data_IF_015932228236
#
_entry.id   IF_015932228236
#
_cell.length_a   1.000
_cell.length_b   1.000
_cell.length_c   1.000
_cell.angle_alpha   90.00
_cell.angle_beta   90.00
_cell.angle_gamma   90.00
#
_symmetry.space_group_name_H-M   'P 1'
#
loop_
_entity.id
_entity.type
_entity.pdbx_description
1 polymer ?
#
# COMPACT_ATOMS: atom_id res chain seq x y z
N UNK A 1 -22.04 -26.40 10.47
CA UNK A 1 -21.84 -26.35 9.19
C UNK A 1 -20.90 -25.67 9.32
N UNK A 2 -19.72 -25.62 9.39
CA UNK A 2 -17.98 -25.26 9.08
C UNK A 2 -18.39 -24.30 8.20
N UNK A 3 -18.38 -23.09 8.44
CA UNK A 3 -18.32 -21.53 7.31
C UNK A 3 -16.56 -21.72 6.94
N UNK A 4 -16.35 -21.92 5.38
CA UNK A 4 -15.28 -21.37 5.05
C UNK A 4 -14.56 -20.51 5.34
N UNK A 5 -13.26 -20.25 6.17
CA UNK A 5 -12.92 -19.07 6.14
C UNK A 5 -12.84 -18.21 5.75
N UNK A 6 -13.91 -16.76 5.74
CA UNK A 6 -13.88 -15.98 4.77
C UNK A 6 -12.82 -15.35 3.93
N UNK A 7 -11.31 -15.41 4.30
CA UNK A 7 -10.44 -14.90 3.47
C UNK A 7 -9.99 -15.39 1.85
N UNK A 8 -10.29 -16.97 1.82
CA UNK A 8 -9.69 -17.39 0.84
C UNK A 8 -10.96 -17.02 -0.67
N UNK A 9 -12.13 -16.99 -0.30
CA UNK A 9 -13.03 -17.03 -1.60
C UNK A 9 -13.56 -15.39 -1.62
N UNK A 10 -12.81 -14.00 -1.04
CA UNK A 10 -13.11 -12.92 -1.24
C UNK A 10 -11.56 -12.54 -1.59
N UNK A 11 -10.68 -12.98 -1.06
CA UNK A 11 -9.10 -13.13 -2.17
C UNK A 11 -9.14 -13.21 -3.33
N UNK A 12 -9.94 -14.78 -3.94
CA UNK A 12 -9.76 -14.99 -5.28
C UNK A 12 -11.05 -13.80 -5.82
N UNK A 13 -11.67 -13.44 -5.14
CA UNK A 13 -12.68 -12.12 -5.72
C UNK A 13 -11.65 -11.03 -6.55
N UNK A 14 -10.59 -10.84 -5.40
CA UNK A 14 -10.03 -9.26 -5.80
C UNK A 14 -9.11 -10.03 -6.83
N UNK A 15 -8.51 -11.06 -6.68
CA UNK A 15 -7.99 -12.25 -8.16
C UNK A 15 -8.72 -12.41 -8.91
N UNK A 16 -9.87 -12.58 -9.23
CA UNK A 16 -10.90 -13.34 -10.05
C UNK A 16 -11.44 -11.87 -11.18
N UNK A 17 -11.48 -10.58 -10.47
CA UNK A 17 -12.10 -9.21 -11.39
C UNK A 17 -10.61 -8.62 -12.06
N UNK A 18 -9.66 -9.19 -12.06
CA UNK A 18 -8.62 -8.90 -12.84
C UNK A 18 -7.47 -10.24 -13.48
N UNK A 19 -7.49 -10.06 -14.95
CA UNK A 19 -5.79 -10.49 -15.33
C UNK A 19 -5.13 -9.42 -14.78
N UNK A 20 -4.57 -9.37 -13.70
CA UNK A 20 -3.84 -8.61 -12.34
C UNK A 20 -2.36 -8.36 -12.82
N UNK A 21 -2.31 -7.49 -14.31
CA UNK A 21 -0.72 -6.54 -14.18
C UNK A 21 -0.71 -6.03 -12.88
N UNK A 22 0.31 -6.85 -11.99
CA UNK A 22 1.19 -5.80 -10.54
C UNK A 22 0.62 -6.92 -9.46
N UNK A 23 0.34 -8.31 -9.93
CA UNK A 23 0.21 -8.66 -8.61
C UNK A 23 1.83 -9.10 -8.21
N UNK A 24 1.94 -9.21 -6.73
CA UNK A 24 3.12 -9.26 -6.02
C UNK A 24 3.27 -10.64 -5.37
N UNK A 25 3.98 -11.51 -5.26
CA UNK A 25 4.26 -12.35 -4.20
C UNK A 25 4.80 -11.68 -3.09
N UNK A 26 4.24 -11.87 -2.21
CA UNK A 26 5.03 -11.36 -0.89
C UNK A 26 6.60 -11.70 -0.64
N UNK A 27 6.90 -13.16 -1.18
CA UNK A 27 8.78 -13.11 -0.95
C UNK A 27 9.23 -12.65 -1.77
N UNK A 28 9.11 -11.70 -3.08
CA UNK A 28 9.08 -10.86 -3.90
C UNK A 28 9.76 -9.75 -3.08
N UNK A 29 8.69 -9.24 -2.28
CA UNK A 29 8.72 -8.15 -1.38
C UNK A 29 10.14 -8.05 -0.25
N UNK A 30 10.97 -6.87 -0.52
CA UNK A 30 12.16 -6.85 0.81
C UNK A 30 11.49 -5.57 1.68
N UNK A 31 10.77 -6.36 3.35
CA UNK A 31 10.02 -5.34 4.23
C UNK A 31 11.53 -4.87 4.77
N UNK A 32 11.63 -3.71 4.93
CA UNK A 32 12.36 -2.88 5.73
C UNK A 32 11.95 -1.94 7.13
N UNK A 33 12.25 -0.82 6.89
CA UNK A 33 12.08 -0.01 7.89
C UNK A 33 10.36 0.58 8.21
N UNK A 34 9.81 0.66 9.46
CA UNK A 34 8.57 1.43 9.52
C UNK A 34 8.26 2.62 9.17
N UNK A 35 7.68 3.23 8.01
CA UNK A 35 7.50 4.61 7.75
C UNK A 35 6.30 5.21 8.94
N UNK A 36 5.10 4.77 9.26
CA UNK A 36 4.30 5.16 9.61
C UNK A 36 3.22 3.97 9.93
N UNK A 37 2.31 4.62 11.20
CA UNK A 37 0.95 3.46 11.01
C UNK A 37 -0.35 4.50 10.84
N UNK A 38 -0.93 4.19 9.56
CA UNK A 38 -2.63 4.72 9.56
C UNK A 38 -3.38 4.53 10.30
N UNK A 39 -4.98 4.53 9.70
CA UNK A 39 -5.49 3.98 10.75
C UNK A 39 -5.65 2.50 10.37
N UNK A 40 -5.54 1.94 9.41
CA UNK A 40 -6.08 0.38 9.01
C UNK A 40 -4.92 -0.05 8.45
N UNK A 41 -3.73 0.36 8.26
CA UNK A 41 -2.74 0.15 7.37
C UNK A 41 -1.30 0.26 8.28
N UNK A 42 -0.38 -0.05 8.67
CA UNK A 42 0.92 0.23 8.18
C UNK A 42 1.70 0.06 7.53
N UNK A 43 2.43 0.89 7.35
CA UNK A 43 3.29 1.69 6.18
C UNK A 43 4.98 1.25 6.43
N UNK A 44 5.60 0.62 5.49
CA UNK A 44 7.18 0.23 5.45
C UNK A 44 7.76 0.69 3.93
N UNK A 45 9.17 0.90 4.21
CA UNK A 45 9.95 1.25 3.45
C UNK A 45 10.14 -0.62 3.01
N UNK A 46 10.33 -0.32 1.59
CA UNK A 46 11.09 -1.80 0.74
C UNK A 46 11.76 -1.64 -0.15
N UNK A 47 11.91 -2.87 -0.95
CA UNK A 47 12.38 -3.27 -2.41
C UNK A 47 11.55 -4.10 -2.73
N UNK A 48 11.20 -3.90 -4.02
CA UNK A 48 10.52 -4.81 -4.64
C UNK A 48 11.46 -4.36 -6.57
N UNK A 49 11.69 -5.40 -6.74
CA UNK A 49 12.60 -5.75 -8.13
C UNK A 49 14.07 -4.79 -8.44
N UNK A 50 14.25 -4.67 -7.23
CA UNK A 50 15.13 -3.81 -7.01
C UNK A 50 14.79 -2.17 -6.77
N UNK A 51 14.03 -1.69 -6.91
CA UNK A 51 13.34 -0.14 -6.69
C UNK A 51 13.12 -0.38 -5.46
N UNK A 52 13.19 1.37 -4.85
CA UNK A 52 12.53 1.65 -3.31
C UNK A 52 11.23 1.49 -3.90
N UNK A 53 10.35 1.13 -2.33
CA UNK A 53 8.88 0.84 -2.61
C UNK A 53 8.45 1.43 -1.29
N UNK A 54 7.35 2.09 -0.77
CA UNK A 54 6.45 2.30 0.41
C UNK A 54 5.10 0.76 0.05
N UNK A 55 5.72 -0.19 0.70
CA UNK A 55 4.41 -0.93 1.38
C UNK A 55 3.55 -1.11 2.21
N UNK A 56 2.37 -0.25 1.91
CA UNK A 56 1.17 -0.74 2.78
C UNK A 56 0.41 -1.86 3.25
N UNK A 57 0.90 -2.16 4.34
CA UNK A 57 0.29 -3.44 5.20
C UNK A 57 -1.48 -3.52 5.67
N UNK A 58 -2.12 -4.28 5.07
CA UNK A 58 -3.17 -3.89 6.22
C UNK A 58 -2.96 -4.54 7.81
N UNK A 59 -3.48 -4.34 8.50
CA UNK A 59 -3.20 -4.63 9.90
C UNK A 59 -4.42 -5.90 9.87
N UNK A 60 -3.30 -6.94 10.27
CA UNK A 60 -5.12 -8.36 10.37
C UNK A 60 -5.17 -8.57 11.79
N UNK A 61 -6.56 -8.87 11.76
CA UNK A 61 -7.30 -9.91 12.78
C UNK A 61 -7.97 -10.64 12.85
N UNK A 62 -8.97 -10.03 11.45
CA UNK A 62 -9.65 -10.36 10.87
C UNK A 62 -10.05 -9.91 9.60
N UNK A 63 -10.16 -10.25 8.49
CA UNK A 63 -10.37 -8.97 7.16
C UNK A 63 -12.27 -8.91 7.31
N UNK A 64 -12.30 -7.76 7.48
CA UNK A 64 -14.28 -7.63 7.05
C UNK A 64 -14.40 -7.53 5.89
N UNK A 65 -15.52 -7.75 5.11
CA UNK A 65 -16.03 -8.02 3.42
C UNK A 65 -16.16 -6.13 3.25
N UNK A 66 -16.08 -5.44 4.39
CA UNK A 66 -15.66 -3.97 3.99
C UNK A 66 -14.56 -3.55 3.78
N UNK A 67 -13.64 -4.20 5.02
CA UNK A 67 -11.98 -4.31 4.33
C UNK A 67 -11.67 -4.18 2.89
N UNK A 68 -12.20 -5.39 2.89
CA UNK A 68 -11.49 -6.38 1.30
C UNK A 68 -12.09 -5.27 0.35
N UNK A 69 -13.28 -4.41 0.19
CA UNK A 69 -14.37 -3.78 -0.84
C UNK A 69 -13.40 -2.00 -0.60
N UNK A 70 -13.39 -2.07 0.47
CA UNK A 70 -12.15 -0.86 0.27
C UNK A 70 -10.71 -0.69 -0.22
N UNK A 71 -10.43 -1.60 0.55
CA UNK A 71 -9.00 -2.23 -0.19
C UNK A 71 -9.37 -2.54 -2.27
N UNK A 72 -10.14 -3.13 -2.43
CA UNK A 72 -10.56 -3.12 -3.58
C UNK A 72 -11.04 -2.00 -4.53
N UNK A 73 -11.23 -0.80 -4.45
CA UNK A 73 -11.40 0.41 -4.29
C UNK A 73 -10.14 1.61 -4.65
N UNK A 74 -9.76 1.51 -3.14
CA UNK A 74 -8.15 2.04 -3.08
C UNK A 74 -7.17 1.78 -4.01
N UNK A 75 -7.19 0.24 -4.81
CA UNK A 75 -6.67 -0.34 -6.19
C UNK A 75 -7.10 0.22 -7.02
N UNK A 76 -8.54 0.01 -7.03
CA UNK A 76 -9.54 0.76 -8.58
C UNK A 76 -8.83 1.70 -9.02
N UNK A 77 -8.86 2.82 -7.78
CA UNK A 77 -8.18 4.28 -8.09
C UNK A 77 -6.77 4.44 -8.34
N UNK A 78 -6.12 3.83 -7.55
CA UNK A 78 -4.90 3.97 -8.21
C UNK A 78 -3.98 3.42 -9.31
N UNK A 79 -4.66 2.43 -9.61
CA UNK A 79 -4.28 2.25 -10.65
C UNK A 79 -4.64 2.32 -12.29
N UNK A 80 -5.45 3.50 -12.15
CA UNK A 80 -6.08 4.51 -13.36
C UNK A 80 -5.18 5.49 -12.69
N UNK A 81 -4.54 5.97 -11.93
CA UNK A 81 -3.95 7.52 -11.83
C UNK A 81 -2.14 7.03 -12.59
N UNK A 82 -1.78 7.91 -13.49
CA UNK A 82 0.18 7.86 -13.69
C UNK A 82 -0.36 9.72 -14.16
N UNK A 83 0.13 10.33 -13.49
CA UNK A 83 0.94 11.62 -13.07
C UNK A 83 2.24 12.12 -12.27
N UNK A 84 3.13 12.79 -12.45
CA UNK A 84 4.32 13.60 -11.85
C UNK A 84 4.02 14.11 -10.24
N UNK A 85 2.80 14.49 -9.97
CA UNK A 85 2.51 14.60 -8.33
C UNK A 85 1.11 13.61 -7.72
N UNK A 86 1.08 12.33 -8.55
CA UNK A 86 0.17 11.39 -7.80
C UNK A 86 1.44 10.27 -7.12
N UNK A 87 1.33 9.82 -6.55
CA UNK A 87 2.05 8.74 -6.28
C UNK A 87 1.65 7.22 -7.23
N UNK A 88 3.10 6.96 -7.62
CA UNK A 88 2.47 6.20 -8.80
C UNK A 88 2.40 4.67 -8.12
N UNK A 89 1.23 3.91 -8.30
CA UNK A 89 1.07 2.92 -8.02
C UNK A 89 1.80 1.47 -8.74
N UNK A 90 2.55 0.63 -7.82
CA UNK A 90 3.44 -0.45 -8.24
C UNK A 90 2.98 -1.68 -8.46
N UNK A 91 2.17 -2.17 -7.72
CA UNK A 91 1.15 -3.43 -7.50
C UNK A 91 0.51 -3.80 -6.03
N UNK A 92 0.46 -4.55 -5.76
CA UNK A 92 -0.80 -5.25 -5.43
C UNK A 92 0.10 -6.69 -3.96
N UNK A 93 0.26 -7.17 -3.09
CA UNK A 93 0.71 -8.32 -2.32
C UNK A 93 -0.98 -8.91 -2.25
N UNK A 94 -1.55 -9.80 -2.42
CA UNK A 94 -2.83 -10.80 -2.05
C UNK A 94 -2.66 -12.05 -1.36
N UNK A 95 -1.44 -11.86 -0.37
CA UNK A 95 -1.38 -13.28 0.59
C UNK A 95 -2.46 -12.95 1.60
N UNK A 96 -2.99 -14.34 2.19
CA UNK A 96 -4.16 -14.02 3.04
C UNK A 96 -3.83 -13.88 4.24
N UNK A 97 -2.32 -13.61 4.49
CA UNK A 97 -1.86 -12.92 5.84
C UNK A 97 -0.76 -11.93 5.88
N UNK A 98 -0.75 -11.11 4.39
CA UNK A 98 -0.26 -10.05 4.24
C UNK A 98 -0.55 -9.17 2.67
N UNK A 99 -1.65 -8.69 3.16
CA UNK A 99 -2.15 -8.38 2.09
C UNK A 99 -1.98 -6.21 2.21
N UNK A 100 -1.02 -6.51 0.89
CA UNK A 100 -0.33 -4.99 0.82
C UNK A 100 -0.87 -4.35 -0.39
N UNK A 101 -0.51 -2.81 -0.66
CA UNK A 101 -0.62 -2.27 -1.55
C UNK A 101 0.74 -1.44 -1.86
N UNK A 102 1.34 -1.99 -2.77
CA UNK A 102 2.53 -1.38 -3.07
C UNK A 102 2.69 -0.27 -4.17
N UNK A 103 3.59 1.20 -3.38
CA UNK A 103 3.97 2.01 -4.56
C UNK A 103 4.94 2.41 -4.33
N UNK A 104 5.01 3.74 -5.17
CA UNK A 104 6.47 4.25 -5.02
C UNK A 104 6.82 4.95 -3.96
N UNK A 105 8.40 4.95 -3.29
CA UNK A 105 8.78 5.59 -2.19
C UNK A 105 9.00 6.97 -2.55
N UNK A 106 8.17 8.11 -1.73
CA UNK A 106 8.69 9.20 -1.50
C UNK A 106 10.02 9.65 -0.29
N UNK A 107 11.07 9.91 -1.05
CA UNK A 107 12.37 9.97 -0.16
C UNK A 107 12.18 10.53 1.27
N UNK A 108 11.04 11.81 0.72
CA UNK A 108 11.06 12.66 2.02
C UNK A 108 10.11 12.49 2.59
N UNK A 109 9.31 11.42 2.67
CA UNK A 109 7.94 10.97 3.60
C UNK A 109 7.01 12.00 3.18
N UNK A 110 5.69 11.71 4.13
CA UNK A 110 4.75 12.99 4.24
C UNK A 110 5.07 14.84 4.00
N UNK A 111 4.13 15.63 4.05
CA UNK A 111 4.30 16.66 4.28
C UNK A 111 3.65 17.00 6.02
N UNK A 112 3.49 16.44 6.51
CA UNK A 112 3.63 16.71 8.14
C UNK A 112 4.78 16.48 8.66
N UNK A 113 5.24 15.40 8.57
CA UNK A 113 6.36 15.23 9.28
C UNK A 113 7.72 16.03 8.35
N UNK A 114 7.74 16.53 7.26
CA UNK A 114 8.60 17.06 6.28
C UNK A 114 8.86 18.47 6.99
N UNK A 115 7.08 19.11 7.18
CA UNK A 115 7.38 21.05 7.47
C UNK A 115 7.91 20.66 9.22
N UNK A 116 8.03 19.35 10.04
CA UNK A 116 8.58 19.91 11.10
C UNK A 116 10.46 19.69 11.47
N UNK A 117 10.37 18.73 10.30
CA UNK A 117 11.89 18.69 9.86
C UNK A 117 13.13 20.00 9.64
N UNK A 118 12.17 20.10 8.59
CA UNK A 118 12.64 21.24 7.54
C UNK A 118 12.30 22.90 8.56
N UNK A 119 13.76 23.53 8.34
CA UNK A 119 13.17 24.76 8.91
C UNK A 119 12.48 25.79 7.85
N UNK A 120 11.92 26.57 8.35
CA UNK A 120 11.04 27.58 8.10
C UNK A 120 11.68 28.28 6.72
N UNK A 121 11.55 28.80 5.93
CA UNK A 121 12.25 29.33 4.33
C UNK A 121 11.72 30.67 5.42
N UNK A 122 12.92 31.72 5.59
CA UNK A 122 12.79 33.13 5.62
C UNK A 122 12.22 33.94 4.24
N UNK A 123 10.99 34.49 4.28
CA UNK A 123 10.53 35.31 3.83
C UNK A 123 11.32 36.82 3.39
N UNK A 124 12.29 37.03 4.28
CA UNK A 124 12.74 38.16 4.05
C UNK A 124 13.99 38.71 3.06
N UNK A 125 14.13 37.77 1.85
CA UNK A 125 15.01 37.74 1.06
C UNK A 125 14.26 37.46 -0.71
N UNK A 126 13.31 37.87 -0.86
CA UNK A 126 12.86 38.42 -2.14
C UNK A 126 12.95 39.21 -2.78
#
# INVERSE_FOLDING_TARGET
>A
VKKAPINTVYLNSILADAKFHGEISYDQLQIGRKLGSGGFKDCYAGKYNGEDVAIGELRIKNFTEQDITEMKHEIKVLKQLRHENIVRFVGVCTNVRHLCIVTELCEHGDLYDYMRRVRRPSFGRM
#
